data_IF_828816054114
#
_entry.id   IF_828816054114
#
_cell.length_a   1.000
_cell.length_b   1.000
_cell.length_c   1.000
_cell.angle_alpha   90.00
_cell.angle_beta   90.00
_cell.angle_gamma   90.00
#
_symmetry.space_group_name_H-M   'P 1'
#
loop_
_entity.id
_entity.type
_entity.pdbx_description
1 polymer ?
#
# COMPACT_ATOMS: atom_id res chain seq x y z
N UNK A 1 -7.36 -17.88 -0.94
CA UNK A 1 -8.49 -18.17 0.52
C UNK A 1 -6.99 -17.19 1.21
N UNK A 2 -7.96 -15.77 2.32
CA UNK A 2 -7.40 -15.16 3.07
C UNK A 2 -7.13 -16.59 4.36
N UNK A 3 -6.02 -15.86 5.10
CA UNK A 3 -6.10 -16.71 6.23
C UNK A 3 -6.22 -15.89 7.72
N UNK A 4 -7.02 -15.97 7.93
CA UNK A 4 -7.51 -14.88 9.35
C UNK A 4 -7.94 -15.64 10.68
N UNK A 5 -8.31 -14.73 11.70
CA UNK A 5 -7.96 -15.53 12.84
C UNK A 5 -9.10 -13.75 13.78
N UNK A 6 -10.13 -14.32 14.42
CA UNK A 6 -11.89 -13.57 14.54
C UNK A 6 -11.24 -13.71 15.92
N UNK A 7 -12.06 -13.15 17.14
CA UNK A 7 -12.32 -12.49 18.09
C UNK A 7 -13.71 -12.45 17.98
N UNK A 8 -14.72 -13.35 18.73
CA UNK A 8 -16.09 -12.33 18.82
C UNK A 8 -16.53 -12.26 19.76
N UNK A 9 -17.18 -11.26 20.29
CA UNK A 9 -18.07 -11.34 21.53
C UNK A 9 -18.99 -10.23 22.19
N UNK A 10 -19.60 -10.25 22.85
CA UNK A 10 -20.87 -9.05 23.23
C UNK A 10 -20.77 -8.30 24.27
N UNK A 11 -20.55 -7.25 24.36
CA UNK A 11 -20.60 -6.07 25.30
C UNK A 11 -22.17 -6.48 26.30
N UNK A 12 -22.16 -6.28 27.29
CA UNK A 12 -23.65 -6.25 28.30
C UNK A 12 -24.43 -4.89 27.70
N UNK A 13 -24.47 -3.65 27.28
CA UNK A 13 -24.40 -2.30 26.58
C UNK A 13 -23.74 -2.06 26.00
N UNK A 14 -24.08 -1.29 24.49
CA UNK A 14 -23.99 -0.36 23.84
C UNK A 14 -23.06 0.54 23.93
N UNK A 15 -23.35 1.43 25.53
CA UNK A 15 -22.77 2.30 26.16
C UNK A 15 -21.17 2.16 26.75
N UNK A 16 -20.88 0.24 26.52
CA UNK A 16 -20.02 -0.19 27.67
C UNK A 16 -19.10 -0.11 26.15
N UNK A 17 -19.11 0.38 25.41
CA UNK A 17 -18.13 0.14 23.91
C UNK A 17 -17.09 1.15 24.11
N UNK A 18 -17.24 2.86 24.44
CA UNK A 18 -16.45 3.70 24.80
C UNK A 18 -15.12 3.27 26.17
N UNK A 19 -15.55 2.19 26.46
CA UNK A 19 -14.59 1.95 27.72
C UNK A 19 -14.03 0.69 27.31
N UNK A 20 -14.63 -0.25 26.29
CA UNK A 20 -13.72 -1.22 26.16
C UNK A 20 -12.52 -0.83 24.95
N UNK A 21 -13.11 0.36 23.89
CA UNK A 21 -12.16 1.13 22.76
C UNK A 21 -11.12 1.92 23.91
N UNK A 22 -11.45 2.00 25.10
CA UNK A 22 -10.32 2.67 25.66
C UNK A 22 -9.43 1.87 25.95
N UNK A 23 -9.92 0.79 26.73
CA UNK A 23 -9.10 -0.30 27.44
C UNK A 23 -8.16 -1.16 25.91
N UNK A 24 -8.31 -1.23 25.08
CA UNK A 24 -7.53 -1.58 23.61
C UNK A 24 -6.72 -0.66 23.76
N UNK A 25 -7.31 1.00 23.31
CA UNK A 25 -6.25 1.86 23.48
C UNK A 25 -4.80 1.79 24.08
N UNK A 26 -5.31 1.87 26.03
CA UNK A 26 -4.43 1.20 27.07
C UNK A 26 -3.56 0.11 26.67
N UNK A 27 -4.00 -0.87 26.27
CA UNK A 27 -3.22 -1.75 25.73
C UNK A 27 -2.04 -1.75 24.86
N UNK A 28 -2.71 -0.94 23.67
CA UNK A 28 -1.91 -0.91 22.34
C UNK A 28 -0.53 0.54 22.80
N UNK A 29 -0.47 1.26 23.52
CA UNK A 29 -0.10 1.96 24.42
C UNK A 29 1.05 1.56 25.03
N UNK A 30 0.80 0.68 26.04
CA UNK A 30 1.80 -0.40 26.86
C UNK A 30 2.26 -0.85 25.56
N UNK A 31 1.58 -1.54 25.08
CA UNK A 31 2.56 -2.57 24.00
C UNK A 31 3.35 -1.65 22.53
N UNK A 32 3.58 -0.05 22.78
CA UNK A 32 3.59 0.84 21.72
C UNK A 32 3.46 0.63 20.46
N UNK A 33 2.44 0.12 20.43
CA UNK A 33 1.35 0.35 18.65
C UNK A 33 0.76 1.12 18.58
N UNK A 34 0.84 1.64 17.22
CA UNK A 34 -0.09 2.59 16.82
C UNK A 34 -1.30 2.05 16.37
N UNK A 35 -2.33 3.21 17.22
CA UNK A 35 -3.82 2.68 16.75
C UNK A 35 -4.61 4.22 16.46
N UNK A 36 -5.79 3.70 15.36
CA UNK A 36 -6.20 4.92 14.79
C UNK A 36 -7.86 4.41 15.21
N UNK A 37 -8.37 5.31 15.75
CA UNK A 37 -10.04 5.47 16.27
C UNK A 37 -10.59 6.01 15.00
N UNK A 38 -11.42 5.67 14.27
CA UNK A 38 -12.69 5.80 13.02
C UNK A 38 -13.93 5.82 13.85
N UNK A 39 -14.18 6.26 15.16
CA UNK A 39 -15.21 6.17 15.60
C UNK A 39 -15.99 4.27 15.98
N UNK A 40 -16.69 4.27 14.61
CA UNK A 40 -17.24 2.68 14.65
C UNK A 40 -15.90 1.31 14.70
N UNK A 41 -15.15 2.12 14.22
CA UNK A 41 -13.58 0.91 14.18
C UNK A 41 -12.21 1.68 15.09
N UNK A 42 -11.29 0.49 15.73
CA UNK A 42 -10.29 0.97 15.76
C UNK A 42 -8.98 -0.02 15.03
N UNK A 43 -8.37 0.53 14.41
CA UNK A 43 -7.21 0.21 13.66
C UNK A 43 -5.89 0.18 14.63
N UNK A 44 -5.52 -1.21 14.78
CA UNK A 44 -4.23 -1.51 15.49
C UNK A 44 -3.03 -2.02 14.27
N UNK A 45 -1.90 -0.87 14.33
CA UNK A 45 -0.70 -1.42 12.76
C UNK A 45 0.42 -1.65 14.11
N UNK A 46 0.04 -3.34 13.77
CA UNK A 46 0.97 -4.35 14.65
C UNK A 46 3.02 -4.03 13.91
N UNK A 47 2.66 -4.52 12.77
CA UNK A 47 3.56 -4.28 11.17
C UNK A 47 3.14 -4.14 10.20
N UNK A 48 4.18 -3.61 9.18
CA UNK A 48 3.50 -3.75 7.87
C UNK A 48 3.10 -4.94 7.39
N UNK A 49 1.93 -4.76 6.39
CA UNK A 49 0.72 -5.47 6.10
C UNK A 49 0.51 -6.11 7.37
N UNK A 50 0.37 -5.82 8.28
CA UNK A 50 -0.04 -6.71 9.56
C UNK A 50 -0.33 -6.00 10.53
N UNK A 51 -2.25 -6.02 10.58
CA UNK A 51 -3.24 -4.87 11.13
C UNK A 51 -4.18 -6.00 12.24
N UNK A 52 -4.42 -5.40 13.39
CA UNK A 52 -5.77 -5.36 13.93
C UNK A 52 -6.42 -5.19 13.79
N UNK A 53 -7.87 -5.15 13.22
CA UNK A 53 -9.26 -4.55 13.00
C UNK A 53 -10.35 -4.82 14.36
N UNK A 54 -10.89 -3.99 15.35
CA UNK A 54 -12.04 -3.94 16.16
C UNK A 54 -12.91 -3.28 15.48
N UNK A 55 -14.18 -3.92 15.24
CA UNK A 55 -15.30 -3.34 14.46
C UNK A 55 -16.46 -3.68 15.88
N UNK A 56 -17.53 -2.47 16.08
CA UNK A 56 -18.62 -2.98 16.57
C UNK A 56 -19.68 -2.78 15.63
N UNK A 57 -20.83 -4.28 16.23
CA UNK A 57 -22.11 -3.59 15.30
C UNK A 57 -22.97 -3.35 16.71
N UNK A 58 -23.64 -2.52 17.05
CA UNK A 58 -24.43 -2.30 18.61
C UNK A 58 -23.74 -3.09 19.59
N UNK A 59 -24.08 -4.04 20.38
CA UNK A 59 -23.29 -4.85 21.17
C UNK A 59 -22.10 -5.44 21.17
N UNK A 60 -22.41 -5.92 19.67
CA UNK A 60 -21.37 -7.04 19.30
C UNK A 60 -19.97 -6.57 18.52
N UNK A 61 -18.97 -7.53 19.29
CA UNK A 61 -17.43 -6.78 18.93
C UNK A 61 -16.64 -8.00 18.28
N UNK A 62 -16.09 -7.15 17.00
CA UNK A 62 -15.71 -7.96 16.13
C UNK A 62 -13.75 -7.78 16.62
N UNK A 63 -13.13 -8.68 16.61
CA UNK A 63 -11.46 -8.04 16.19
C UNK A 63 -10.50 -9.08 15.36
N UNK A 64 -10.90 -8.74 14.46
CA UNK A 64 -10.11 -9.26 12.95
C UNK A 64 -9.03 -9.30 12.92
N UNK A 65 -8.07 -10.18 12.12
CA UNK A 65 -6.32 -9.91 11.51
C UNK A 65 -6.54 -11.09 10.64
N UNK A 66 -6.28 -9.90 9.18
CA UNK A 66 -5.82 -10.99 7.91
C UNK A 66 -4.67 -11.44 8.21
N UNK A 67 -3.97 -12.32 8.17
CA UNK A 67 -2.45 -12.58 8.54
C UNK A 67 -1.64 -13.30 8.03
N UNK A 68 -2.05 -13.76 6.28
CA UNK A 68 -1.58 -14.69 5.26
C UNK A 68 -0.63 -13.41 4.72
N UNK A 69 -0.50 -11.96 4.62
CA UNK A 69 0.29 -11.24 3.95
C UNK A 69 1.38 -11.09 4.96
N UNK A 70 1.36 -10.23 6.02
CA UNK A 70 2.59 -10.26 6.97
C UNK A 70 2.95 -11.43 7.20
N UNK A 71 2.80 -12.65 7.57
CA UNK A 71 3.55 -14.31 7.83
C UNK A 71 2.93 -14.93 9.16
N UNK A 72 3.28 -15.93 9.57
CA UNK A 72 2.99 -16.92 10.57
C UNK A 72 2.94 -16.35 11.87
N UNK A 73 4.60 -15.35 12.04
CA UNK A 73 4.80 -15.16 13.38
C UNK A 73 3.37 -14.06 13.59
N UNK A 74 3.18 -12.98 12.81
CA UNK A 74 2.23 -12.00 13.01
C UNK A 74 0.57 -12.74 13.57
N UNK A 75 0.59 -13.88 12.78
CA UNK A 75 -0.54 -14.74 13.67
C UNK A 75 -0.50 -15.24 14.75
N UNK A 76 0.55 -15.93 15.30
CA UNK A 76 0.90 -16.23 16.20
C UNK A 76 0.64 -14.66 17.76
N UNK A 77 1.44 -13.73 17.11
CA UNK A 77 1.38 -12.67 17.61
C UNK A 77 -0.08 -12.20 17.78
N UNK A 78 -1.12 -12.14 17.03
CA UNK A 78 -2.15 -11.68 17.12
C UNK A 78 -3.65 -13.21 17.77
N UNK A 79 -2.67 -14.14 17.70
CA UNK A 79 -3.36 -15.21 18.81
C UNK A 79 -3.35 -14.90 20.14
N UNK A 80 -1.98 -14.40 20.85
CA UNK A 80 -1.10 -14.22 21.78
C UNK A 80 -2.20 -12.75 22.64
N UNK A 81 -1.95 -11.64 21.44
CA UNK A 81 -3.07 -10.77 21.82
C UNK A 81 -4.16 -11.01 21.99
N UNK A 82 -4.90 -11.54 21.66
CA UNK A 82 -6.69 -12.16 21.81
C UNK A 82 -6.47 -13.14 23.34
N UNK A 83 -5.49 -13.72 23.46
CA UNK A 83 -5.50 -14.07 25.47
C UNK A 83 -5.06 -13.11 26.05
N UNK A 84 -4.43 -11.77 25.74
CA UNK A 84 -4.48 -10.81 26.63
C UNK A 84 -5.89 -9.89 26.56
N UNK A 85 -6.76 -10.01 25.72
CA UNK A 85 -8.17 -9.41 25.78
C UNK A 85 -8.65 -10.38 26.60
N UNK A 86 -8.82 -11.44 26.53
CA UNK A 86 -9.49 -12.31 27.39
C UNK A 86 -9.45 -12.52 28.14
N UNK A 87 -7.89 -12.64 28.54
CA UNK A 87 -7.57 -12.78 30.08
C UNK A 87 -7.97 -10.69 31.04
N UNK A 88 -8.72 -9.75 30.44
CA UNK A 88 -8.50 -8.69 31.08
C UNK A 88 -9.74 -8.23 30.96
N UNK A 89 -10.62 -8.80 30.15
CA UNK A 89 -12.04 -8.10 29.61
C UNK A 89 -13.28 -9.48 30.27
N UNK A 90 -14.07 -8.80 30.58
CA UNK A 90 -15.26 -9.43 31.30
C UNK A 90 -16.25 -9.98 30.14
N UNK A 91 -15.62 -9.53 28.73
CA UNK A 91 -16.88 -10.15 27.39
C UNK A 91 -16.42 -11.42 27.48
N UNK A 92 -17.02 -12.65 27.26
CA UNK A 92 -17.53 -13.66 27.06
C UNK A 92 -16.84 -13.99 25.25
N UNK A 93 -15.75 -14.16 24.90
CA UNK A 93 -15.46 -14.25 23.79
C UNK A 93 -15.43 -15.23 23.09
N UNK A 94 -15.84 -16.18 21.95
CA UNK A 94 -15.36 -17.01 20.71
C UNK A 94 -14.14 -16.87 19.98
N UNK A 95 -13.06 -17.53 19.68
CA UNK A 95 -11.80 -17.45 18.78
C UNK A 95 -12.14 -18.49 17.30
N UNK A 96 -12.10 -17.65 16.33
CA UNK A 96 -12.45 -18.52 15.08
C UNK A 96 -11.07 -18.34 14.44
N UNK A 97 -9.99 -19.63 14.98
CA UNK A 97 -9.17 -19.82 13.74
C UNK A 97 -9.15 -21.11 12.82
N UNK A 98 -8.97 -20.92 11.15
CA UNK A 98 -9.36 -22.18 10.69
C UNK A 98 -7.86 -23.16 10.95
N UNK A 99 -6.14 -22.02 11.64
CA UNK A 99 -5.84 -22.68 10.92
C UNK A 99 -5.31 -23.82 12.26
N UNK A 100 -6.25 -23.54 13.18
CA UNK A 100 -6.00 -24.28 14.90
C UNK A 100 -5.05 -24.17 15.84
N UNK A 101 -3.99 -22.90 15.42
CA UNK A 101 -3.08 -22.62 15.90
C UNK A 101 -3.87 -21.88 17.40
N UNK A 102 -4.75 -21.16 17.20
CA UNK A 102 -5.30 -20.68 19.20
C UNK A 102 -4.87 -21.66 19.73
N UNK A 103 -5.82 -22.95 19.35
CA UNK A 103 -5.73 -23.91 20.42
C UNK A 103 -4.59 -25.05 20.57
N UNK A 104 -3.91 -25.15 19.15
CA UNK A 104 -3.02 -26.62 19.29
C UNK A 104 -1.06 -25.55 19.89
N UNK A 105 -1.27 -23.97 19.54
CA UNK A 105 -0.01 -23.41 20.09
C UNK A 105 0.82 -24.34 18.90
N UNK A 106 0.90 -24.54 18.36
CA UNK A 106 2.19 -25.39 17.33
C UNK A 106 2.68 -24.88 16.08
N UNK A 107 3.24 -24.12 16.36
CA UNK A 107 3.95 -23.08 15.16
C UNK A 107 4.59 -23.78 14.19
N UNK A 108 4.99 -25.05 14.03
CA UNK A 108 5.36 -25.68 13.05
C UNK A 108 4.44 -26.23 12.17
N UNK A 109 3.25 -26.72 12.67
CA UNK A 109 1.97 -27.23 11.71
C UNK A 109 1.53 -25.80 11.47
N UNK A 110 1.52 -24.49 11.88
CA UNK A 110 1.21 -22.69 11.40
C UNK A 110 1.92 -22.87 9.79
N UNK A 111 3.09 -22.44 10.05
CA UNK A 111 4.36 -22.61 8.91
C UNK A 111 3.73 -23.69 8.13
N UNK A 112 4.30 -25.03 8.07
CA UNK A 112 3.97 -25.92 7.20
C UNK A 112 2.96 -26.89 6.39
N UNK A 113 1.69 -26.53 7.08
CA UNK A 113 0.65 -26.75 6.32
C UNK A 113 0.00 -25.69 6.22
N UNK A 114 -0.11 -24.53 6.92
CA UNK A 114 -1.10 -23.45 6.40
C UNK A 114 -0.04 -22.34 5.24
N UNK A 115 0.75 -22.06 5.96
CA UNK A 115 1.41 -20.45 5.40
C UNK A 115 2.03 -20.92 3.70
N UNK A 116 3.03 -22.33 4.11
CA UNK A 116 3.74 -22.46 3.37
C UNK A 116 3.18 -23.60 2.20
N UNK A 117 1.85 -24.21 2.84
CA UNK A 117 0.71 -24.60 1.65
C UNK A 117 0.04 -23.35 1.09
N UNK A 118 -0.22 -22.75 1.48
CA UNK A 118 -0.89 -20.82 0.83
C UNK A 118 0.54 -20.25 -0.34
N UNK A 119 1.50 -20.07 0.35
CA UNK A 119 2.34 -19.46 -0.57
C UNK A 119 2.95 -20.75 -1.45
N UNK A 120 2.67 -22.30 -1.31
CA UNK A 120 3.00 -22.87 -2.69
C UNK A 120 1.72 -22.70 -3.21
N UNK A 121 0.55 -22.69 -2.92
CA UNK A 121 -0.77 -22.53 -4.32
C UNK A 121 -0.55 -20.76 -4.44
N UNK A 122 0.06 -19.69 -4.06
CA UNK A 122 0.56 -18.43 -4.64
C UNK A 122 1.77 -18.47 -5.93
N UNK A 123 2.48 -19.55 -5.38
CA UNK A 123 3.96 -19.71 -6.22
C UNK A 123 3.18 -20.84 -7.76
N UNK A 124 2.50 -21.55 -7.63
CA UNK A 124 1.55 -22.06 -8.65
C UNK A 124 0.53 -21.30 -9.67
N UNK A 125 -0.11 -20.36 -8.81
CA UNK A 125 -0.92 -19.02 -9.65
C UNK A 125 0.30 -18.82 -10.28
N UNK A 126 1.07 -18.07 -9.59
CA UNK A 126 2.26 -17.11 -10.61
C UNK A 126 2.62 -17.97 -11.98
N UNK A 127 2.94 -19.27 -11.52
CA UNK A 127 3.61 -20.27 -12.84
C UNK A 127 2.41 -20.09 -13.40
N UNK A 128 1.23 -20.38 -13.64
CA UNK A 128 0.09 -20.51 -14.16
C UNK A 128 -0.37 -19.58 -15.47
N UNK A 129 0.07 -18.28 -14.95
CA UNK A 129 -0.21 -16.57 -15.03
C UNK A 129 0.68 -15.78 -15.26
N UNK A 130 1.85 -16.07 -15.17
CA UNK A 130 2.88 -14.83 -15.41
C UNK A 130 3.01 -14.71 -16.82
N UNK A 131 2.74 -15.42 -17.91
CA UNK A 131 2.71 -14.94 -19.59
C UNK A 131 1.64 -14.32 -20.32
N UNK A 132 0.35 -14.62 -19.48
CA UNK A 132 -0.86 -13.91 -19.83
C UNK A 132 -1.60 -12.37 -19.17
N UNK A 133 -0.55 -12.80 -17.78
CA UNK A 133 -0.66 -11.36 -16.89
C UNK A 133 0.33 -10.28 -17.03
N UNK A 134 0.49 -9.04 -18.13
CA UNK A 134 1.09 -7.77 -17.47
C UNK A 134 0.68 -7.35 -16.13
N UNK A 135 2.20 -7.43 -15.67
CA UNK A 135 2.37 -6.61 -14.10
C UNK A 135 1.64 -7.09 -13.09
N UNK A 136 2.19 -8.61 -13.33
CA UNK A 136 1.42 -9.86 -12.25
C UNK A 136 1.84 -9.07 -10.78
N UNK A 137 0.72 -8.44 -10.22
CA UNK A 137 0.84 -8.64 -8.61
C UNK A 137 0.18 -9.30 -7.61
N UNK A 138 1.10 -9.51 -6.61
CA UNK A 138 0.73 -10.32 -5.36
C UNK A 138 0.58 -9.54 -4.03
N UNK A 139 -0.57 -9.83 -3.29
CA UNK A 139 -0.77 -9.18 -1.91
C UNK A 139 -0.81 -7.92 -2.28
N UNK A 140 -1.54 -7.24 -2.82
CA UNK A 140 -1.62 -5.79 -3.50
C UNK A 140 -2.88 -5.12 -3.59
N UNK A 141 -3.67 -4.16 -2.82
CA UNK A 141 -4.94 -3.75 -2.82
C UNK A 141 -4.94 -3.00 -4.36
N UNK A 142 -6.41 -3.67 -4.69
CA UNK A 142 -7.11 -3.03 -5.67
C UNK A 142 -7.26 -1.72 -5.53
N UNK A 143 -7.55 -1.04 -4.79
CA UNK A 143 -7.81 0.83 -4.76
C UNK A 143 -5.96 1.22 -3.99
N UNK A 144 -4.95 0.97 -4.06
CA UNK A 144 -3.86 1.19 -4.29
C UNK A 144 -3.01 1.40 -5.55
N UNK A 145 -2.31 2.91 -5.45
CA UNK A 145 -1.20 2.92 -6.53
C UNK A 145 -0.61 1.52 -7.06
N UNK A 146 -0.55 1.22 -8.34
CA UNK A 146 0.05 0.31 -8.80
C UNK A 146 1.50 0.08 -9.55
N UNK A 147 2.45 -0.15 -9.06
CA UNK A 147 4.00 -0.11 -9.92
C UNK A 147 3.75 -0.73 -11.04
N UNK A 148 4.88 -0.27 -11.61
CA UNK A 148 5.18 -0.90 -12.63
C UNK A 148 5.73 -2.08 -12.65
N UNK A 149 5.15 -2.87 -13.40
CA UNK A 149 5.50 -4.26 -13.88
C UNK A 149 7.23 -4.61 -14.57
N UNK A 150 7.55 -5.55 -14.19
CA UNK A 150 9.24 -5.92 -14.81
C UNK A 150 8.93 -7.20 -15.31
N UNK A 151 9.56 -7.22 -16.82
CA UNK A 151 9.42 -8.58 -17.52
C UNK A 151 9.88 -9.49 -16.51
N UNK A 152 9.39 -10.69 -16.65
CA UNK A 152 10.10 -11.70 -15.35
C UNK A 152 10.04 -11.56 -13.75
N UNK A 153 9.29 -10.75 -13.66
CA UNK A 153 8.86 -10.12 -12.03
C UNK A 153 7.73 -10.37 -11.45
N UNK A 154 7.43 -9.96 -10.55
CA UNK A 154 6.09 -10.36 -9.97
C UNK A 154 6.24 -9.27 -8.94
N UNK A 155 5.24 -8.27 -8.66
CA UNK A 155 5.23 -7.06 -7.61
C UNK A 155 4.68 -7.70 -6.37
N UNK A 156 5.69 -7.77 -5.27
CA UNK A 156 5.00 -7.75 -4.02
C UNK A 156 5.22 -6.67 -2.85
N UNK A 157 4.84 -7.17 -1.69
CA UNK A 157 5.08 -6.01 -0.53
C UNK A 157 6.56 -5.48 -0.39
N UNK A 158 7.02 -6.98 -0.76
CA UNK A 158 8.58 -7.26 -0.18
C UNK A 158 9.76 -6.77 -1.49
N UNK A 159 9.19 -6.32 -2.51
CA UNK A 159 9.85 -6.00 -3.71
C UNK A 159 9.45 -7.07 -5.06
N UNK A 160 10.52 -6.44 -6.07
CA UNK A 160 10.17 -7.84 -6.98
C UNK A 160 10.94 -9.02 -6.41
N UNK A 161 9.69 -10.24 -6.77
CA UNK A 161 9.97 -11.29 -6.66
C UNK A 161 9.99 -12.02 -8.30
N UNK A 162 11.38 -12.61 -8.55
CA UNK A 162 11.30 -13.52 -10.31
C UNK A 162 9.99 -14.26 -9.90
N UNK A 163 9.62 -14.50 -11.43
CA UNK A 163 8.84 -15.90 -11.41
C UNK A 163 10.24 -17.04 -11.66
N UNK A 164 11.13 -17.28 -11.82
CA UNK A 164 11.92 -18.00 -11.34
C UNK A 164 12.67 -18.65 -9.84
N UNK A 165 12.44 -17.26 -9.26
CA UNK A 165 11.94 -17.95 -7.73
C UNK A 165 11.18 -18.19 -7.18
N UNK A 166 9.81 -18.05 -7.65
CA UNK A 166 8.49 -18.43 -7.26
C UNK A 166 8.39 -20.21 -7.45
N UNK A 167 8.88 -20.64 -8.64
CA UNK A 167 8.98 -21.26 -9.71
C UNK A 167 10.12 -22.20 -8.29
N UNK A 168 10.98 -21.90 -8.23
CA UNK A 168 12.72 -22.72 -8.37
C UNK A 168 12.94 -23.15 -7.04
N UNK A 169 12.39 -21.69 -5.86
CA UNK A 169 13.23 -21.71 -4.51
C UNK A 169 12.21 -22.77 -3.81
N UNK A 170 13.17 -23.46 -3.07
CA UNK A 170 12.36 -24.20 -1.74
C UNK A 170 11.50 -23.40 -0.93
N UNK A 171 10.21 -24.03 -0.70
CA UNK A 171 9.63 -22.98 0.25
C UNK A 171 10.22 -21.91 1.53
N UNK A 172 10.90 -22.87 2.63
CA UNK A 172 11.48 -21.80 3.05
C UNK A 172 11.68 -20.70 2.75
N UNK A 173 12.90 -21.07 1.84
CA UNK A 173 13.63 -19.77 1.16
C UNK A 173 13.33 -19.08 0.77
N UNK A 174 11.87 -19.06 -0.16
CA UNK A 174 10.49 -18.23 -0.91
C UNK A 174 9.92 -17.58 0.48
N UNK A 175 9.37 -18.18 1.68
CA UNK A 175 8.87 -17.96 2.36
C UNK A 175 9.80 -16.81 3.27
N UNK A 176 11.15 -16.76 3.51
CA UNK A 176 11.79 -16.01 4.01
C UNK A 176 11.76 -14.64 3.17
N UNK A 177 11.74 -14.77 1.83
CA UNK A 177 11.67 -13.61 0.86
C UNK A 177 10.16 -12.47 0.65
N UNK A 178 9.17 -13.43 1.14
CA UNK A 178 7.67 -13.20 0.72
C UNK A 178 7.30 -12.62 1.99
N UNK A 179 7.49 -13.34 3.10
CA UNK A 179 6.78 -12.81 4.63
C UNK A 179 7.62 -11.95 5.41
N UNK A 180 7.12 -10.89 6.18
CA UNK A 180 7.30 -9.77 6.76
C UNK A 180 7.99 -10.86 8.25
N UNK A 181 6.85 -11.54 8.59
CA UNK A 181 7.19 -12.02 9.65
C UNK A 181 6.83 -13.49 9.73
N UNK A 182 8.01 -13.99 9.57
CA UNK A 182 8.13 -15.65 9.17
C UNK A 182 8.08 -16.88 10.68
N UNK A 183 8.95 -16.09 11.80
CA UNK A 183 9.49 -16.28 13.08
C UNK A 183 8.65 -16.40 13.69
N UNK A 184 8.73 -16.74 15.36
CA UNK A 184 7.92 -16.49 16.51
C UNK A 184 8.20 -15.02 17.06
N UNK A 185 9.66 -14.90 16.98
CA UNK A 185 10.30 -14.09 17.79
C UNK A 185 10.56 -12.74 17.25
N UNK A 186 10.92 -11.63 17.87
CA UNK A 186 11.08 -10.40 17.22
C UNK A 186 12.89 -9.78 17.12
N UNK A 187 13.39 -10.94 15.86
CA UNK A 187 14.54 -11.69 15.61
C UNK A 187 15.09 -9.45 14.53
N UNK A 188 15.97 -9.97 14.53
CA UNK A 188 17.08 -8.88 13.20
C UNK A 188 16.31 -8.75 12.08
N UNK A 189 16.12 -10.14 11.73
CA UNK A 189 15.56 -10.46 10.06
C UNK A 189 13.85 -9.78 9.77
N UNK A 190 13.01 -9.55 11.00
CA UNK A 190 11.66 -9.14 11.56
C UNK A 190 11.89 -7.77 11.10
N UNK A 191 12.56 -7.08 11.93
CA UNK A 191 12.77 -5.80 12.09
C UNK A 191 13.67 -5.29 10.55
N UNK A 192 14.46 -5.97 10.05
CA UNK A 192 14.74 -5.84 8.35
C UNK A 192 13.56 -5.58 7.24
N UNK A 193 12.75 -6.72 7.35
CA UNK A 193 11.99 -7.26 6.69
C UNK A 193 11.02 -6.07 6.56
N UNK A 194 10.35 -5.40 7.67
CA UNK A 194 9.36 -4.40 8.25
C UNK A 194 10.04 -3.33 7.42
N UNK A 195 11.45 -2.72 7.42
CA UNK A 195 12.06 -1.34 6.31
C UNK A 195 12.06 -1.86 5.27
N UNK A 196 12.35 -3.13 4.70
CA UNK A 196 12.60 -3.45 3.48
C UNK A 196 10.74 -3.72 2.82
N UNK A 197 9.77 -3.86 3.53
CA UNK A 197 8.45 -3.48 3.43
C UNK A 197 7.73 -2.22 3.06
N UNK A 198 8.13 -1.14 3.99
CA UNK A 198 8.04 0.27 3.62
C UNK A 198 8.91 0.78 3.06
N UNK A 199 10.57 0.23 2.63
CA UNK A 199 11.50 0.81 1.49
C UNK A 199 10.46 1.09 0.09
N UNK A 200 10.12 -0.57 0.13
CA UNK A 200 9.25 -0.63 -1.26
C UNK A 200 7.90 0.11 -1.38
N UNK A 201 7.09 -0.02 -0.61
CA UNK A 201 5.87 0.52 -0.64
C UNK A 201 5.72 2.10 -0.49
N UNK A 202 6.40 2.40 0.59
CA UNK A 202 6.13 3.49 1.38
C UNK A 202 6.98 4.58 1.60
N UNK A 203 8.40 4.50 0.65
CA UNK A 203 9.23 5.44 0.61
C UNK A 203 9.09 6.46 0.28
N UNK A 204 9.68 7.45 0.27
CA UNK A 204 9.13 9.27 -0.53
C UNK A 204 11.00 9.77 -1.02
N UNK A 205 12.19 8.67 -0.28
CA UNK A 205 13.52 9.20 -1.00
C UNK A 205 13.35 11.00 0.03
N UNK A 206 14.07 11.06 -1.69
CA UNK A 206 14.79 12.67 -1.26
C UNK A 206 13.79 13.43 -0.72
N UNK A 207 12.09 13.00 -1.18
CA UNK A 207 11.09 13.90 -0.73
C UNK A 207 10.40 13.34 0.63
N UNK A 208 11.16 12.66 1.81
CA UNK A 208 10.69 12.15 2.73
C UNK A 208 10.74 13.59 4.06
N UNK A 209 10.91 14.74 3.73
CA UNK A 209 10.43 15.74 4.44
C UNK A 209 9.04 16.85 3.65
N UNK A 210 8.69 15.68 3.04
CA UNK A 210 7.22 17.04 1.99
C UNK A 210 6.35 17.06 3.09
N UNK A 211 5.58 16.41 3.64
CA UNK A 211 4.91 16.54 4.89
C UNK A 211 4.92 15.20 5.85
N UNK A 212 3.89 15.42 7.18
CA UNK A 212 3.90 14.48 7.99
C UNK A 212 4.30 13.01 7.63
N UNK A 213 3.65 13.14 6.78
CA UNK A 213 3.21 11.60 6.19
C UNK A 213 4.42 10.79 5.89
N UNK A 214 5.12 11.51 4.69
CA UNK A 214 6.33 11.04 4.18
C UNK A 214 7.82 11.05 5.33
N UNK A 215 7.46 12.11 6.23
CA UNK A 215 8.52 12.05 7.36
C UNK A 215 8.28 11.30 8.43
N UNK A 216 7.02 10.47 8.59
CA UNK A 216 6.57 9.48 9.47
C UNK A 216 6.85 8.16 9.02
N UNK A 217 6.71 7.71 7.25
CA UNK A 217 7.31 7.08 7.03
C UNK A 217 8.68 6.95 6.94
N UNK A 218 9.66 7.89 6.73
CA UNK A 218 11.06 8.01 6.60
C UNK A 218 11.81 7.43 7.83
N UNK A 219 10.52 8.19 9.19
CA UNK A 219 11.33 8.01 10.59
C UNK A 219 11.28 6.22 10.91
N UNK A 220 9.97 6.01 10.54
CA UNK A 220 9.72 4.40 10.81
C UNK A 220 10.73 3.15 10.12
N UNK A 221 11.02 3.27 8.83
CA UNK A 221 12.11 2.82 7.96
C UNK A 221 13.30 2.92 8.26
N UNK A 222 13.65 4.06 9.34
CA UNK A 222 15.13 4.63 10.28
C UNK A 222 14.89 3.41 11.45
N UNK A 223 14.05 3.61 11.85
CA UNK A 223 14.23 2.89 13.23
C UNK A 223 13.95 1.38 13.34
N UNK A 224 13.17 0.93 11.77
CA UNK A 224 13.02 -0.57 12.09
C UNK A 224 14.71 -1.21 11.65
N UNK A 225 15.83 0.23 10.45
CA UNK A 225 17.20 -0.56 10.10
C UNK A 225 17.94 -0.68 11.07
N UNK A 226 17.82 0.51 12.20
CA UNK A 226 18.46 0.78 13.51
C UNK A 226 17.85 -0.88 14.51
N UNK A 227 16.77 -1.13 14.65
CA UNK A 227 16.78 -2.06 15.88
C UNK A 227 16.71 -3.18 14.73
N UNK A 228 17.01 -3.37 14.08
CA UNK A 228 17.62 -4.73 13.14
C UNK A 228 19.09 -4.91 13.82
N UNK A 229 19.95 -3.67 13.49
CA UNK A 229 20.97 -3.65 13.41
C UNK A 229 21.76 -3.85 15.06
N UNK A 230 20.71 -3.13 16.07
CA UNK A 230 21.04 -3.59 17.46
C UNK A 230 20.74 -5.00 17.93
N UNK A 231 19.51 -5.73 17.31
CA UNK A 231 19.79 -7.00 17.36
C UNK A 231 21.08 -7.81 16.57
N UNK A 232 21.05 -7.41 15.60
CA UNK A 232 22.32 -8.54 14.84
C UNK A 232 23.06 -7.26 13.78
N UNK A 233 24.62 -7.04 14.44
CA UNK A 233 25.39 -6.07 13.89
C UNK A 233 25.37 -6.73 12.66
N UNK A 234 25.92 -8.10 12.34
CA UNK A 234 26.56 -8.81 11.06
C UNK A 234 25.03 -9.16 9.77
N UNK A 235 23.76 -8.87 10.11
CA UNK A 235 22.64 -9.01 9.72
C UNK A 235 23.01 -7.80 8.03
N UNK A 236 23.32 -8.32 6.90
CA UNK A 236 23.51 -7.38 5.92
C UNK A 236 22.08 -6.42 5.99
N UNK A 237 21.95 -5.00 6.06
CA UNK A 237 20.34 -4.14 5.75
C UNK A 237 20.69 -3.21 4.57
N UNK A 238 19.96 -2.45 4.58
CA UNK A 238 19.82 -1.48 3.61
C UNK A 238 20.50 -0.33 3.46
N UNK A 239 21.78 -0.40 3.46
CA UNK A 239 22.57 0.39 4.29
C UNK A 239 22.65 2.18 3.35
N UNK A 240 22.48 2.00 1.88
CA UNK A 240 22.58 3.23 1.45
C UNK A 240 21.19 3.32 0.90
N UNK A 241 20.00 2.84 1.31
CA UNK A 241 18.94 3.83 1.78
C UNK A 241 18.43 4.27 2.98
N UNK A 242 19.14 3.73 4.25
CA UNK A 242 19.13 3.98 5.14
C UNK A 242 20.19 5.78 5.51
N UNK A 243 21.08 5.49 4.67
CA UNK A 243 21.85 6.71 4.71
C UNK A 243 21.20 7.94 3.92
N UNK A 244 20.18 7.81 2.80
CA UNK A 244 19.75 8.45 2.16
C UNK A 244 18.72 8.95 2.67
N UNK A 245 17.88 7.95 3.74
CA UNK A 245 17.00 8.78 4.25
C UNK A 245 16.95 9.85 5.68
N UNK A 246 18.33 9.51 5.87
CA UNK A 246 19.46 9.98 7.48
C UNK A 246 19.59 11.36 6.70
N UNK A 247 20.07 11.80 5.60
CA UNK A 247 19.93 12.63 5.06
C UNK A 247 18.60 13.70 4.48
N UNK A 248 17.90 12.89 3.97
CA UNK A 248 16.51 13.39 3.40
C UNK A 248 15.83 14.33 5.04
N UNK A 249 15.70 13.59 5.81
CA UNK A 249 15.10 14.26 7.08
C UNK A 249 15.80 14.79 8.16
N UNK A 250 17.17 15.13 7.78
CA UNK A 250 18.06 15.52 8.46
C UNK A 250 18.45 14.71 9.73
N UNK A 251 18.21 13.42 10.15
CA UNK A 251 18.34 12.92 11.29
C UNK A 251 19.87 12.18 11.25
N UNK A 252 20.02 11.98 12.89
CA UNK A 252 21.29 11.87 12.98
C UNK A 252 21.59 10.17 12.27
N UNK A 253 22.86 9.96 11.75
CA UNK A 253 23.06 9.02 11.57
C UNK A 253 23.76 8.04 12.37
N UNK A 254 23.58 7.27 13.25
CA UNK A 254 23.94 5.93 14.29
C UNK A 254 24.88 4.80 13.89
N UNK A 255 24.28 4.31 12.76
CA UNK A 255 25.07 3.05 11.87
C UNK A 255 26.39 3.36 11.16
N UNK A 256 27.56 3.05 11.98
CA UNK A 256 28.98 3.18 11.44
C UNK A 256 29.34 2.23 10.35
N UNK A 257 29.12 0.87 10.94
CA UNK A 257 29.73 0.22 10.45
C UNK A 257 29.00 -1.19 10.12
N UNK A 258 27.27 -1.17 9.18
CA UNK A 258 26.51 -1.92 8.41
C UNK A 258 27.33 -2.39 7.44
N UNK A 259 26.68 -3.60 7.64
CA UNK A 259 27.13 -4.59 6.20
C UNK A 259 25.87 -4.44 5.45
N UNK A 260 26.56 -3.97 4.15
CA UNK A 260 25.33 -3.03 3.04
C UNK A 260 24.46 -4.72 2.14
N UNK A 261 23.41 -5.12 2.02
CA UNK A 261 23.15 -6.08 1.63
C UNK A 261 22.65 -5.60 -0.45
N UNK A 262 23.58 -4.00 -0.35
CA UNK A 262 23.26 -3.85 -1.97
C UNK A 262 22.03 -4.19 -2.66
N UNK A 263 20.88 -3.71 -2.74
CA UNK A 263 19.99 -3.51 -3.35
C UNK A 263 20.14 -3.14 -4.04
N UNK A 264 19.14 -3.40 -5.91
CA UNK A 264 19.35 -2.65 -6.61
C UNK A 264 17.75 -1.95 -6.74
N UNK A 265 17.90 -0.59 -7.13
CA UNK A 265 16.69 -0.02 -7.56
C UNK A 265 15.53 -0.03 -6.53
N UNK A 266 15.64 -0.07 -4.98
CA UNK A 266 14.68 -0.33 -4.40
C UNK A 266 13.63 0.73 -3.71
N UNK A 267 12.39 0.41 -4.26
CA UNK A 267 11.22 1.45 -4.11
C UNK A 267 10.47 1.39 -5.00
N UNK A 268 8.54 1.31 -5.25
CA UNK A 268 8.30 1.08 -6.25
C UNK A 268 7.90 2.54 -6.73
N UNK A 269 7.95 3.72 -5.62
CA UNK A 269 7.70 5.54 -5.84
C UNK A 269 8.86 5.92 -6.17
N UNK A 270 10.23 4.99 -6.30
CA UNK A 270 11.09 5.85 -7.36
C UNK A 270 10.82 6.00 -8.86
N UNK A 271 9.52 5.03 -9.20
CA UNK A 271 9.15 5.28 -10.89
C UNK A 271 7.67 6.35 -10.95
N UNK A 272 6.99 6.41 -12.00
CA UNK A 272 5.64 6.34 -12.16
C UNK A 272 4.81 5.49 -11.30
N UNK A 273 3.75 5.52 -10.89
CA UNK A 273 2.74 4.64 -10.53
C UNK A 273 1.48 5.04 -11.27
N UNK A 274 0.56 3.79 -11.06
CA UNK A 274 -0.80 4.10 -11.87
C UNK A 274 -1.87 3.95 -10.38
N UNK A 275 -2.75 5.35 -10.37
CA UNK A 275 -3.59 5.14 -9.20
C UNK A 275 -4.95 5.06 -9.86
N UNK A 276 -5.39 3.86 -9.05
CA UNK A 276 -7.12 3.55 -9.57
C UNK A 276 -7.91 4.87 -8.97
N UNK A 277 -8.76 5.03 -10.22
CA UNK A 277 -10.29 6.14 -10.09
C UNK A 277 -11.05 5.58 -10.75
N UNK A 278 -11.57 4.73 -10.50
CA UNK A 278 -12.88 4.06 -10.85
C UNK A 278 -12.31 3.11 -11.48
N UNK A 279 -12.94 2.65 -13.07
CA UNK A 279 -12.07 2.07 -13.91
C UNK A 279 -10.86 2.77 -14.84
N UNK A 280 -10.89 3.93 -14.75
CA UNK A 280 -9.93 4.32 -14.51
C UNK A 280 -8.41 4.25 -14.33
N UNK A 281 -7.00 4.65 -14.95
CA UNK A 281 -5.72 4.51 -14.25
C UNK A 281 -5.16 5.60 -14.54
N UNK A 282 -4.32 6.03 -13.46
CA UNK A 282 -3.89 7.70 -13.73
C UNK A 282 -2.48 7.62 -13.50
N UNK A 283 -1.82 7.77 -14.38
CA UNK A 283 -0.19 7.55 -13.94
C UNK A 283 0.49 8.82 -13.72
N UNK A 284 1.14 9.11 -12.16
CA UNK A 284 1.78 10.04 -11.73
C UNK A 284 3.18 9.31 -11.19
N UNK A 285 4.40 10.44 -11.05
CA UNK A 285 5.37 10.00 -10.20
C UNK A 285 5.05 9.63 -9.05
N UNK A 286 5.98 8.47 -8.42
CA UNK A 286 5.22 7.72 -7.09
C UNK A 286 5.39 8.30 -5.69
N UNK A 287 6.39 9.21 -5.93
CA UNK A 287 6.47 10.33 -5.01
C UNK A 287 5.62 11.39 -4.74
N UNK A 288 4.60 11.19 -5.83
CA UNK A 288 3.35 12.94 -5.63
C UNK A 288 2.79 12.81 -4.54
N UNK A 289 2.53 14.04 -4.11
CA UNK A 289 1.39 13.72 -2.87
C UNK A 289 0.16 13.82 -3.79
N UNK A 290 -0.79 12.93 -3.08
CA UNK A 290 -2.34 12.78 -3.82
C UNK A 290 -3.39 12.95 -2.50
N UNK A 291 -4.21 13.26 -2.78
CA UNK A 291 -5.78 12.95 -1.80
C UNK A 291 -6.85 13.33 -2.78
N UNK A 292 -7.99 12.86 -1.81
CA UNK A 292 -9.33 12.71 -2.54
C UNK A 292 -10.17 13.96 -1.71
N UNK A 293 -11.26 15.02 -2.26
CA UNK A 293 -11.82 15.88 -2.04
C UNK A 293 -13.52 15.27 -2.20
N UNK A 294 -13.86 14.74 -1.04
CA UNK A 294 -14.94 14.36 -1.15
C UNK A 294 -16.29 14.77 -1.70
N UNK A 295 -16.08 16.60 -1.61
CA UNK A 295 -17.44 17.34 -2.12
C UNK A 295 -17.22 17.78 -3.29
N UNK A 296 -16.31 18.14 -3.45
CA UNK A 296 -16.12 17.88 -5.16
C UNK A 296 -16.11 16.71 -5.79
N UNK A 297 -15.71 15.58 -5.34
CA UNK A 297 -15.35 13.98 -6.05
C UNK A 297 -14.61 14.56 -6.78
N UNK A 298 -13.04 14.70 -6.24
CA UNK A 298 -11.83 15.46 -7.27
C UNK A 298 -10.62 14.26 -6.88
N UNK A 299 -10.06 13.76 -7.64
CA UNK A 299 -9.15 13.26 -7.36
C UNK A 299 -7.80 14.07 -7.29
N UNK A 300 -6.71 14.70 -6.09
CA UNK A 300 -5.64 15.79 -7.17
C UNK A 300 -4.26 15.20 -6.34
N UNK A 301 -3.42 15.35 -7.57
CA UNK A 301 -2.17 14.83 -7.39
C UNK A 301 -1.17 16.15 -7.29
N UNK A 302 -0.26 16.65 -6.90
CA UNK A 302 0.84 17.57 -6.93
C UNK A 302 2.38 16.85 -6.61
N UNK A 303 3.23 17.67 -7.22
CA UNK A 303 4.54 17.48 -7.57
C UNK A 303 5.26 17.29 -6.24
N UNK A 304 5.53 16.18 -6.54
CA UNK A 304 6.65 16.11 -4.76
C UNK A 304 7.79 17.04 -4.70
N UNK A 305 8.15 17.95 -3.44
CA UNK A 305 9.03 18.79 -2.91
C UNK A 305 9.38 18.44 -2.20
N UNK A 306 10.70 18.74 -1.84
CA UNK A 306 11.47 18.93 -0.75
C UNK A 306 11.80 19.40 0.73
N UNK A 307 11.48 20.59 0.48
CA UNK A 307 10.87 21.45 1.24
C UNK A 307 9.71 22.51 1.32
N UNK A 308 8.62 22.87 1.98
CA UNK A 308 7.61 22.90 1.92
C UNK A 308 7.70 24.55 1.55
N UNK A 309 8.73 25.20 1.24
CA UNK A 309 9.09 26.51 0.69
C UNK A 309 9.41 26.30 -0.57
N UNK A 310 9.54 25.27 -1.27
CA UNK A 310 9.67 24.89 -2.86
C UNK A 310 8.20 24.72 -2.81
N UNK A 311 8.01 25.98 -3.72
CA UNK A 311 6.06 25.85 -4.40
C UNK A 311 6.40 24.57 -5.61
N UNK A 312 5.09 24.11 -5.72
CA UNK A 312 4.23 23.13 -6.22
C UNK A 312 5.06 22.95 -7.76
N UNK A 313 5.38 22.42 -8.83
CA UNK A 313 5.50 22.74 -10.06
C UNK A 313 4.59 22.72 -10.98
N UNK A 314 3.23 21.43 -10.31
CA UNK A 314 1.99 21.46 -10.73
C UNK A 314 1.01 20.86 -10.26
N UNK A 315 -0.12 20.81 -10.33
CA UNK A 315 -1.02 20.25 -10.17
C UNK A 315 -1.99 19.81 -11.16
N UNK A 316 -2.41 18.44 -10.73
CA UNK A 316 -3.16 17.34 -11.61
C UNK A 316 -4.94 17.09 -10.52
N UNK A 317 -5.68 17.47 -11.26
CA UNK A 317 -6.83 17.06 -10.77
C UNK A 317 -7.63 16.68 -11.52
N UNK A 318 -8.65 15.27 -11.13
CA UNK A 318 -9.39 14.56 -11.93
C UNK A 318 -10.93 14.15 -11.85
N UNK A 319 -11.55 14.39 -12.14
CA UNK A 319 -13.04 13.89 -12.21
C UNK A 319 -13.42 12.88 -12.72
N UNK A 320 -14.03 11.77 -12.56
CA UNK A 320 -14.83 10.22 -13.22
C UNK A 320 -16.38 10.73 -13.19
N UNK A 321 -17.27 10.39 -14.11
CA UNK A 321 -18.54 10.63 -14.05
C UNK A 321 -18.94 8.89 -14.68
N UNK A 322 -20.12 8.81 -14.55
CA UNK A 322 -21.35 7.47 -15.42
C UNK A 322 -22.44 8.26 -15.84
N UNK A 323 -22.41 8.33 -17.05
CA UNK A 323 -23.80 8.56 -17.77
C UNK A 323 -25.01 7.34 -18.04
N UNK A 324 -26.19 7.66 -18.23
CA UNK A 324 -27.14 6.53 -18.92
C UNK A 324 -26.91 6.79 -20.46
N UNK A 325 -26.39 7.84 -20.90
CA UNK A 325 -25.99 7.93 -22.44
C UNK A 325 -24.86 7.91 -22.73
N UNK A 326 -24.55 6.97 -24.19
CA UNK A 326 -23.36 7.36 -24.55
C UNK A 326 -23.04 9.02 -24.87
N UNK A 327 -21.59 9.24 -24.64
CA UNK A 327 -21.04 10.45 -24.35
C UNK A 327 -20.29 10.97 -25.51
N UNK A 328 -20.76 12.74 -25.73
CA UNK A 328 -19.62 12.94 -26.79
C UNK A 328 -18.68 14.12 -26.43
N UNK A 329 -17.73 14.60 -26.89
CA UNK A 329 -16.72 15.29 -26.28
C UNK A 329 -17.71 16.94 -25.98
N UNK A 330 -17.22 17.83 -24.99
CA UNK A 330 -17.95 18.91 -24.73
C UNK A 330 -17.21 19.78 -25.43
N UNK A 331 -17.80 20.92 -25.53
CA UNK A 331 -17.92 21.77 -26.58
C UNK A 331 -16.71 22.43 -27.10
N UNK A 332 -16.07 22.66 -26.00
CA UNK A 332 -14.45 22.79 -25.38
C UNK A 332 -13.24 22.17 -25.71
N UNK A 333 -13.66 20.77 -26.24
CA UNK A 333 -12.57 19.99 -26.40
C UNK A 333 -12.21 19.91 -27.83
N UNK A 334 -13.65 20.72 -29.20
CA UNK A 334 -13.47 20.65 -29.60
C UNK A 334 -13.16 22.12 -30.67
N UNK A 335 -11.98 22.20 -30.42
CA UNK A 335 -11.31 23.63 -30.45
C UNK A 335 -10.21 22.96 -31.62
N UNK A 336 -9.69 24.14 -32.49
CA UNK A 336 -8.45 23.74 -33.54
C UNK A 336 -7.04 23.42 -33.28
N UNK A 337 -6.97 24.02 -31.41
CA UNK A 337 -5.74 23.62 -31.00
C UNK A 337 -5.87 22.64 -30.16
N UNK A 338 -6.74 21.53 -30.02
CA UNK A 338 -7.06 20.41 -29.27
C UNK A 338 -6.60 19.31 -29.85
N UNK A 339 -5.60 18.24 -29.52
CA UNK A 339 -4.98 17.11 -29.88
C UNK A 339 -5.91 15.73 -29.50
N UNK A 340 -5.20 14.83 -30.22
CA UNK A 340 -5.94 13.05 -29.63
C UNK A 340 -5.61 12.30 -28.66
N UNK A 341 -5.60 11.95 -27.76
CA UNK A 341 -5.19 10.99 -26.81
C UNK A 341 -6.56 9.62 -27.10
N UNK A 342 -6.05 8.73 -28.33
CA UNK A 342 -6.89 7.69 -28.08
C UNK A 342 -5.80 6.57 -28.24
N UNK A 343 -7.07 5.36 -27.68
CA UNK A 343 -6.18 4.02 -27.53
C UNK A 343 -7.43 3.34 -27.94
N UNK A 344 -7.22 1.87 -27.49
CA UNK A 344 -8.46 0.71 -27.58
C UNK A 344 -9.88 1.19 -27.20
N UNK A 345 -9.29 1.41 -26.03
CA UNK A 345 -10.04 1.49 -25.08
C UNK A 345 -11.07 2.42 -24.62
N UNK A 346 -10.49 3.48 -25.50
CA UNK A 346 -11.47 4.44 -24.75
C UNK A 346 -11.02 6.08 -26.23
N UNK A 347 -11.90 7.00 -25.60
CA UNK A 347 -11.20 7.93 -27.28
C UNK A 347 -10.63 9.46 -26.30
N UNK A 348 -9.91 10.56 -26.35
CA UNK A 348 -9.61 11.29 -25.63
C UNK A 348 -8.73 12.77 -26.45
N UNK A 349 -9.58 13.39 -25.66
CA UNK A 349 -8.95 15.03 -26.62
C UNK A 349 -8.66 15.64 -25.29
N UNK A 350 -7.87 16.36 -25.75
CA UNK A 350 -7.03 17.71 -24.54
C UNK A 350 -6.36 18.82 -25.38
N UNK A 351 -6.32 19.96 -25.14
CA UNK A 351 -5.85 21.46 -25.69
C UNK A 351 -5.04 21.98 -24.46
N UNK A 352 -4.10 22.81 -24.74
CA UNK A 352 -3.05 23.83 -23.85
C UNK A 352 -3.75 25.01 -24.04
N UNK A 353 -3.76 25.46 -22.84
CA UNK A 353 -3.78 27.23 -22.88
C UNK A 353 -3.01 27.49 -21.80
N UNK A 354 -2.22 28.82 -22.04
CA UNK A 354 -0.96 29.62 -21.94
C UNK A 354 -1.69 30.46 -20.84
N UNK A 355 -2.04 31.14 -19.66
CA UNK A 355 -2.35 32.25 -18.82
C UNK A 355 -1.12 32.72 -18.68
N UNK A 356 -1.55 34.35 -17.78
CA UNK A 356 -0.60 35.29 -17.47
C UNK A 356 0.60 34.72 -16.37
N UNK A 357 -0.35 33.76 -14.95
CA UNK A 357 0.89 32.91 -14.28
C UNK A 357 0.69 31.45 -14.59
N UNK A 358 0.62 30.69 -15.36
CA UNK A 358 0.55 29.27 -15.82
C UNK A 358 0.42 28.78 -16.61
N UNK A 359 0.16 27.06 -16.96
CA UNK A 359 0.28 26.92 -18.71
C UNK A 359 -1.36 25.80 -17.60
N UNK A 360 -2.17 25.80 -18.83
CA UNK A 360 -3.34 24.63 -18.13
C UNK A 360 -3.55 23.55 -19.66
N UNK A 361 -3.38 22.15 -18.84
CA UNK A 361 -3.76 21.51 -19.86
C UNK A 361 -5.02 20.72 -19.46
N UNK A 362 -6.23 20.80 -20.10
CA UNK A 362 -7.56 20.23 -19.84
C UNK A 362 -8.15 19.24 -20.84
N UNK A 363 -7.39 18.04 -20.56
CA UNK A 363 -8.02 16.75 -21.43
C UNK A 363 -9.75 15.79 -20.31
N UNK A 364 -10.56 15.12 -21.89
CA UNK A 364 -11.26 15.03 -21.96
C UNK A 364 -11.37 13.23 -22.34
N UNK A 365 -11.77 12.18 -21.74
CA UNK A 365 -11.57 10.89 -21.96
C UNK A 365 -13.14 10.38 -21.77
N UNK A 366 -13.45 9.04 -22.58
CA UNK A 366 -14.63 9.14 -22.92
C UNK A 366 -14.80 7.21 -23.00
N UNK A 367 -15.40 6.46 -22.43
CA UNK A 367 -15.04 5.08 -22.84
C UNK A 367 -17.15 4.62 -22.58
N UNK A 368 -17.69 5.41 -23.46
CA UNK A 368 -18.81 4.79 -23.49
C UNK A 368 -19.60 5.78 -22.66
N UNK A 369 -20.24 4.96 -21.57
CA UNK A 369 -20.67 5.62 -20.98
C UNK A 369 -20.35 6.56 -19.69
N UNK A 370 -18.65 6.04 -19.54
CA UNK A 370 -17.67 6.41 -18.73
C UNK A 370 -17.48 7.74 -19.15
N UNK A 371 -16.79 8.94 -18.78
CA UNK A 371 -16.12 9.87 -18.95
C UNK A 371 -15.12 10.37 -17.65
N UNK A 372 -13.73 11.09 -18.39
CA UNK A 372 -13.10 11.31 -16.89
C UNK A 372 -12.54 12.96 -17.80
N UNK A 373 -12.41 13.79 -16.73
CA UNK A 373 -12.00 15.32 -17.22
C UNK A 373 -10.85 14.87 -15.96
N UNK A 374 -9.66 15.88 -16.77
CA UNK A 374 -8.75 15.74 -15.83
C UNK A 374 -7.92 17.44 -16.59
N UNK A 375 -7.77 18.49 -15.20
CA UNK A 375 -7.32 19.46 -15.65
C UNK A 375 -5.62 19.71 -14.76
N UNK A 376 -4.40 19.81 -15.55
CA UNK A 376 -3.58 20.19 -15.29
C UNK A 376 -2.94 21.35 -15.22
N UNK A 377 -2.50 22.02 -14.17
CA UNK A 377 -2.14 23.13 -13.44
C UNK A 377 -0.64 23.32 -13.59
N UNK A 378 0.28 23.60 -14.42
CA UNK A 378 1.52 23.76 -14.57
C UNK A 378 2.31 25.10 -14.67
N UNK A 379 3.10 25.54 -13.67
CA UNK A 379 3.80 26.74 -13.12
C UNK A 379 4.57 26.89 -14.45
N UNK A 380 5.60 25.73 -15.08
CA UNK A 380 6.50 26.86 -16.00
C UNK A 380 6.48 25.52 -17.19
N UNK A 381 7.09 26.24 -18.47
CA UNK A 381 6.70 25.72 -19.38
C UNK A 381 7.48 24.44 -19.66
N UNK A 382 8.69 24.14 -18.98
CA UNK A 382 9.36 23.02 -18.99
C UNK A 382 8.77 21.59 -19.05
N UNK A 383 7.49 21.92 -17.98
CA UNK A 383 6.98 20.63 -17.72
C UNK A 383 5.67 20.36 -18.21
N UNK A 384 5.09 21.09 -19.32
CA UNK A 384 3.81 21.37 -20.20
C UNK A 384 4.16 20.18 -21.26
N UNK A 385 5.24 19.41 -21.44
CA UNK A 385 5.13 18.42 -22.74
C UNK A 385 5.28 17.29 -21.80
N UNK A 386 6.04 17.25 -20.61
CA UNK A 386 6.32 16.14 -19.91
C UNK A 386 4.85 15.28 -19.19
N UNK A 387 4.20 16.54 -18.59
CA UNK A 387 2.58 16.46 -18.39
C UNK A 387 1.77 15.81 -19.55
N UNK A 388 2.12 16.43 -20.90
CA UNK A 388 1.26 16.27 -21.90
C UNK A 388 1.22 14.44 -22.02
N UNK A 389 2.39 13.98 -21.90
CA UNK A 389 2.72 13.12 -22.44
C UNK A 389 2.09 11.59 -21.49
N UNK A 390 2.40 12.10 -20.11
CA UNK A 390 1.49 11.71 -19.29
C UNK A 390 0.11 11.74 -19.23
N UNK A 391 -0.69 12.25 -19.92
CA UNK A 391 -1.99 11.93 -20.25
C UNK A 391 -2.27 11.26 -21.19
N UNK A 392 -1.20 10.59 -21.95
CA UNK A 392 -1.25 9.45 -23.04
C UNK A 392 -1.22 8.17 -22.41
N UNK A 393 -0.41 8.38 -21.29
CA UNK A 393 -0.23 6.96 -20.46
C UNK A 393 -1.48 6.29 -19.81
N UNK A 394 -2.53 7.41 -19.52
CA UNK A 394 -3.74 6.72 -18.74
C UNK A 394 -4.74 5.84 -19.47
N UNK A 395 -4.94 4.51 -18.55
CA UNK A 395 -5.40 2.99 -18.60
C UNK A 395 -7.30 3.53 -18.34
N UNK A 396 -7.81 2.70 -19.35
CA UNK A 396 -9.19 2.07 -18.93
C UNK A 396 -9.69 1.02 -18.85
N UNK A 397 -10.09 0.39 -18.00
CA UNK A 397 -10.54 -1.17 -17.78
C UNK A 397 -11.69 -1.09 -17.08
N UNK A 398 -12.52 -2.06 -17.59
CA UNK A 398 -14.09 -2.55 -16.79
C UNK A 398 -13.20 -3.28 -16.23
N UNK A 399 -13.59 -2.88 -14.59
CA UNK A 399 -13.49 -4.37 -13.70
C UNK A 399 -14.73 -4.92 -13.81
N UNK A 400 -14.68 -5.99 -14.33
CA UNK A 400 -15.50 -6.94 -14.43
C UNK A 400 -15.84 -7.81 -13.02
N UNK A 401 -17.17 -7.70 -12.69
CA UNK A 401 -17.31 -7.91 -10.81
C UNK A 401 -16.73 -9.52 -10.64
N UNK A 402 -16.45 -10.19 -11.60
CA UNK A 402 -15.41 -11.55 -11.63
C UNK A 402 -14.19 -11.14 -10.68
N UNK A 403 -13.33 -10.61 -11.13
CA UNK A 403 -12.06 -9.77 -10.68
C UNK A 403 -12.22 -9.11 -9.37
N UNK A 404 -13.72 -8.95 -8.73
CA UNK A 404 -13.43 -8.55 -7.62
C UNK A 404 -13.49 -9.31 -6.49
N UNK A 405 -13.30 -10.88 -6.81
CA UNK A 405 -13.39 -11.96 -6.47
C UNK A 405 -12.42 -12.94 -6.30
N UNK A 406 -11.62 -12.35 -6.98
CA UNK A 406 -9.93 -12.93 -7.01
C UNK A 406 -8.78 -12.31 -6.21
N UNK A 407 -8.67 -11.37 -5.67
CA UNK A 407 -7.86 -10.93 -5.21
C UNK A 407 -8.24 -10.91 -3.34
#
# INVERSE_FOLDING_TARGET
>A
MSIEVVLEGALEKEKDREQFSQYLKDVCVKKKVHIEDYDATLMMDICPEGYIECSYEGTFVSIVAQTNVAGPGFHAFVCSFFDEVIMNSPIAFEVSDPTKYYEERNFENLKYKYFYQWLKDIAGYVKDNHQELNNLMISWPMDYYQPIGKDGYVVTPMGYISVEDFTNLDIEELAQRFFIWNDLDFHAGYYRNCALSLLWKECFFEYSSMNEYSDKMANMIIDYIEAAYEKDDTLPLPMKEYHELCEAIHREDIIRHGIDMHLEDVGYRRYMVSYPFGNWRIPVPGCSENGYDEKSQTLHFMAPYKQSEDGWKWLIKANAYIFEENLEFAQAFLCEEAFDIDNQNFKGKGFIEETEEYYRISAQYISGQETMLMECIIRDQEDVETLREWLTMVEHTKVNEEDKKKN
#
